data_IF_645596766117
#
_entry.id   IF_645596766117
#
_cell.length_a   1.000
_cell.length_b   1.000
_cell.length_c   1.000
_cell.angle_alpha   90.00
_cell.angle_beta   90.00
_cell.angle_gamma   90.00
#
_symmetry.space_group_name_H-M   'P 1'
#
loop_
_entity.id
_entity.type
_entity.pdbx_description
1 polymer ?
#
# COMPACT_ATOMS: atom_id res chain seq x y z
N UNK A 1 19.28 11.27 17.76
CA UNK A 1 17.92 9.46 16.98
C UNK A 1 18.17 9.29 15.89
N UNK A 2 18.68 8.70 14.93
CA UNK A 2 19.47 8.36 13.57
C UNK A 2 18.12 8.39 12.90
N UNK A 3 17.55 9.00 12.06
CA UNK A 3 16.48 9.13 10.96
C UNK A 3 17.16 7.93 9.97
N UNK A 4 16.00 6.85 9.61
CA UNK A 4 16.34 5.48 8.92
C UNK A 4 15.77 6.61 7.27
N UNK A 5 16.54 6.52 6.48
CA UNK A 5 15.88 6.48 4.64
C UNK A 5 15.55 5.34 4.46
N UNK A 6 14.60 4.99 3.78
CA UNK A 6 14.02 3.52 2.98
C UNK A 6 13.62 4.40 2.03
N UNK A 7 14.05 3.56 0.98
CA UNK A 7 13.96 3.72 -0.66
C UNK A 7 14.00 2.50 -1.65
N UNK A 8 13.49 2.91 -2.87
CA UNK A 8 13.60 1.76 -4.08
C UNK A 8 13.05 0.66 -3.37
N UNK A 9 11.68 0.22 -3.03
CA UNK A 9 10.77 -0.98 -2.52
C UNK A 9 10.07 -0.88 -3.75
N UNK A 10 10.03 -2.01 -3.71
CA UNK A 10 9.07 -2.61 -4.85
C UNK A 10 7.98 -3.94 -4.21
N UNK A 11 6.78 -4.10 -4.20
CA UNK A 11 6.14 -4.74 -4.06
C UNK A 11 5.47 -5.67 -5.41
N UNK A 12 5.52 -6.37 -6.18
CA UNK A 12 5.13 -7.11 -6.94
C UNK A 12 3.97 -8.50 -6.99
N UNK A 13 3.00 -8.51 -8.03
CA UNK A 13 2.34 -9.33 -8.21
C UNK A 13 1.94 -10.15 -6.30
N UNK A 14 1.47 -9.03 -5.96
CA UNK A 14 0.97 -9.36 -4.52
C UNK A 14 -0.57 -9.42 -4.26
N UNK A 15 -0.89 -10.82 -4.01
CA UNK A 15 -2.33 -11.21 -4.56
C UNK A 15 -2.84 -12.33 -2.73
N UNK A 16 -4.56 -11.72 -2.90
CA UNK A 16 -4.91 -12.52 -1.72
C UNK A 16 -5.73 -11.32 -1.00
N UNK A 17 -6.03 -12.32 0.23
CA UNK A 17 -6.98 -11.71 1.46
C UNK A 17 -6.26 -10.75 2.76
N UNK A 18 -6.81 -9.77 2.89
CA UNK A 18 -7.15 -8.77 4.13
C UNK A 18 -7.85 -9.66 5.53
N UNK A 19 -7.84 -9.66 6.96
CA UNK A 19 -8.77 -10.09 7.88
C UNK A 19 -8.99 -8.58 8.34
N UNK A 20 -8.06 -7.47 7.70
CA UNK A 20 -8.62 -6.05 8.52
C UNK A 20 -8.94 -5.60 7.15
N UNK A 21 -9.93 -4.08 7.95
CA UNK A 21 -10.68 -3.28 6.72
C UNK A 21 -9.48 -2.57 6.07
N UNK A 22 -8.33 -2.24 6.31
CA UNK A 22 -7.00 -1.55 6.17
C UNK A 22 -5.81 -2.37 5.56
N UNK A 23 -6.41 -2.81 4.40
CA UNK A 23 -4.76 -3.87 3.81
C UNK A 23 -3.54 -3.23 3.28
N UNK A 24 -3.39 -2.38 3.11
CA UNK A 24 -2.17 -1.60 2.98
C UNK A 24 -2.01 -0.21 3.83
N UNK A 25 -0.67 -0.19 4.19
CA UNK A 25 -0.50 0.57 5.10
C UNK A 25 0.79 1.04 4.91
N UNK A 26 1.11 2.07 4.25
CA UNK A 26 2.64 2.62 4.27
C UNK A 26 3.11 3.83 4.67
N UNK A 27 3.73 4.15 5.66
CA UNK A 27 3.66 5.42 7.20
C UNK A 27 5.58 5.26 6.85
N UNK A 28 5.99 6.90 7.06
CA UNK A 28 7.01 6.79 7.60
C UNK A 28 7.15 8.39 9.03
N UNK A 29 7.99 7.79 9.63
CA UNK A 29 7.93 9.26 10.83
C UNK A 29 8.61 10.28 10.40
N UNK A 30 9.66 10.20 10.49
CA UNK A 30 10.84 11.09 10.16
C UNK A 30 11.21 11.52 8.39
N UNK A 31 11.64 10.82 7.86
CA UNK A 31 12.38 10.97 6.70
C UNK A 31 10.99 10.15 5.68
N UNK A 32 10.46 11.43 4.70
CA UNK A 32 9.89 10.52 3.55
C UNK A 32 10.48 9.34 2.78
N UNK A 33 9.51 7.88 2.93
CA UNK A 33 9.90 7.11 1.95
C UNK A 33 9.49 7.17 0.43
N UNK A 34 10.71 7.43 -0.28
CA UNK A 34 10.92 7.39 -1.97
C UNK A 34 10.78 6.22 -2.78
N UNK A 35 10.54 6.21 -3.77
CA UNK A 35 10.65 5.36 -4.78
C UNK A 35 10.17 3.86 -4.53
N UNK A 36 8.83 4.12 -3.75
CA UNK A 36 7.39 2.89 -3.74
C UNK A 36 7.32 2.72 -4.60
N UNK A 37 6.99 1.63 -5.20
CA UNK A 37 6.37 1.13 -6.44
C UNK A 37 5.55 -0.38 -6.07
N UNK A 38 4.11 -0.16 -6.02
CA UNK A 38 2.89 -1.16 -6.37
C UNK A 38 2.36 -1.01 -7.69
N UNK A 39 3.05 -2.78 -8.08
CA UNK A 39 2.92 -3.21 -9.52
C UNK A 39 1.99 -4.29 -9.21
N UNK A 40 0.96 -4.60 -9.54
CA UNK A 40 0.02 -5.71 -9.84
C UNK A 40 -0.23 -6.04 -8.37
N UNK A 41 -0.92 -5.65 -7.37
CA UNK A 41 -1.22 -5.66 -5.97
C UNK A 41 -2.81 -5.81 -6.13
N UNK A 42 -3.52 -7.22 -5.66
CA UNK A 42 -4.76 -7.00 -5.51
C UNK A 42 -4.99 -7.95 -4.29
N UNK A 43 -5.76 -6.78 -3.12
CA UNK A 43 -5.82 -7.29 -2.05
C UNK A 43 -7.43 -7.32 -1.58
N UNK A 44 -8.10 -8.60 -1.35
CA UNK A 44 -9.71 -8.19 -0.81
C UNK A 44 -9.91 -8.51 0.57
N UNK A 45 -10.85 -8.30 0.94
CA UNK A 45 -10.97 -8.68 2.71
C UNK A 45 -11.54 -10.60 2.16
N UNK A 46 -11.20 -10.79 3.19
CA UNK A 46 -11.27 -12.58 3.91
C UNK A 46 -12.47 -13.46 3.65
N UNK A 47 -13.78 -12.50 4.61
CA UNK A 47 -14.90 -12.63 4.72
C UNK A 47 -15.58 -11.61 4.18
N UNK A 48 -16.03 -11.10 3.13
CA UNK A 48 -16.37 -10.02 2.50
C UNK A 48 -18.04 -10.42 2.63
N UNK A 49 -18.77 -9.59 3.27
CA UNK A 49 -20.55 -8.71 3.27
C UNK A 49 -20.72 -8.19 2.31
N UNK A 50 -21.73 -8.17 1.27
CA UNK A 50 -22.29 -7.49 0.27
C UNK A 50 -21.84 -6.21 0.32
N UNK A 51 -20.84 -5.59 -0.07
CA UNK A 51 -20.51 -4.17 -0.99
C UNK A 51 -19.20 -3.63 0.04
N UNK A 52 -18.41 -5.02 0.48
CA UNK A 52 -17.34 -4.58 1.94
C UNK A 52 -15.70 -4.75 0.65
N UNK A 53 -15.19 -3.55 1.25
CA UNK A 53 -14.12 -3.74 0.53
C UNK A 53 -12.78 -3.02 1.07
N UNK A 54 -11.49 -3.91 0.94
CA UNK A 54 -10.57 -3.46 1.47
C UNK A 54 -10.03 -1.73 1.34
N UNK A 55 -9.66 -0.99 2.19
CA UNK A 55 -8.75 0.25 1.79
C UNK A 55 -7.43 0.17 1.75
N UNK A 56 -6.70 1.59 1.94
CA UNK A 56 -5.51 1.63 2.34
C UNK A 56 -5.17 3.03 2.93
N UNK A 57 -4.11 2.56 3.44
CA UNK A 57 -3.42 4.59 4.22
C UNK A 57 -1.96 4.27 3.87
N UNK A 58 -1.75 5.52 3.74
CA UNK A 58 -0.36 6.23 3.40
C UNK A 58 0.02 7.62 4.53
N UNK A 59 1.01 7.17 4.57
CA UNK A 59 1.83 9.14 5.46
C UNK A 59 3.14 8.95 4.51
N UNK A 60 3.08 9.64 4.41
CA UNK A 60 4.71 10.75 4.27
C UNK A 60 5.46 9.79 3.26
N UNK A 61 4.80 9.36 2.06
CA UNK A 61 5.33 7.93 1.79
C UNK A 61 5.21 8.49 0.05
N UNK A 62 6.40 8.59 -0.82
CA UNK A 62 5.64 9.19 -2.06
C UNK A 62 6.49 7.76 -3.54
N UNK A 63 5.49 7.88 -4.46
CA UNK A 63 6.18 6.80 -5.32
C UNK A 63 4.74 6.45 -6.52
N UNK A 64 4.78 5.29 -7.07
CA UNK A 64 4.52 5.07 -8.22
C UNK A 64 3.42 3.59 -7.90
N UNK A 65 1.49 4.26 -8.19
CA UNK A 65 0.84 2.79 -8.82
C UNK A 65 0.74 1.93 -9.86
N UNK A 66 1.26 1.40 -10.13
CA UNK A 66 1.02 0.32 -11.57
C UNK A 66 0.15 -0.61 -12.05
N UNK A 67 -0.28 -0.99 -13.18
CA UNK A 67 -0.94 -2.42 -13.14
C UNK A 67 -2.52 -2.31 -12.26
N UNK A 68 -2.63 -3.25 -11.68
CA UNK A 68 -4.20 -3.92 -11.15
C UNK A 68 -3.76 -3.06 -9.98
N UNK A 69 -4.09 -2.10 -8.94
CA UNK A 69 -3.76 -1.54 -7.52
C UNK A 69 -5.11 -1.67 -6.85
N UNK A 70 -5.49 -2.81 -6.08
CA UNK A 70 -6.27 -2.68 -5.03
C UNK A 70 -6.00 -3.34 -3.94
N UNK A 71 -6.68 -2.62 -2.44
CA UNK A 71 -7.28 -1.35 -2.88
C UNK A 71 -6.28 0.24 -3.11
N UNK A 72 -6.62 1.12 -4.05
CA UNK A 72 -5.99 2.26 -4.63
C UNK A 72 -5.19 3.07 -3.16
N UNK A 73 -4.27 3.34 -3.42
CA UNK A 73 -3.09 3.69 -2.67
C UNK A 73 -3.41 5.72 -2.98
N UNK A 74 -3.68 6.13 -2.21
CA UNK A 74 -3.90 7.59 -2.56
C UNK A 74 -2.78 8.83 -2.87
N UNK A 75 -1.97 8.31 -2.62
CA UNK A 75 -0.28 8.60 -1.90
C UNK A 75 0.68 8.72 -3.10
N UNK A 76 0.40 7.50 -3.43
CA UNK A 76 1.11 6.46 -5.16
C UNK A 76 0.31 7.57 -6.22
N UNK A 77 1.28 7.98 -7.25
CA UNK A 77 0.77 8.44 -8.20
C UNK A 77 0.76 7.36 -9.32
#
# INVERSE_FOLDING_TARGET
TSSIKISKIKYVNLHGTSSRDVAITLASCSVACHDIVLNDVNLTIANPKPGETVTSYCLNVHGLAQGVVNPPVPCLS
#
